data_IF_836216106418
#
_entry.id   IF_836216106418
#
_cell.length_a   1.000
_cell.length_b   1.000
_cell.length_c   1.000
_cell.angle_alpha   90.00
_cell.angle_beta   90.00
_cell.angle_gamma   90.00
#
_symmetry.space_group_name_H-M   'P 1'
#
loop_
_entity.id
_entity.type
_entity.pdbx_description
1 polymer ?
#
# COMPACT_ATOMS: atom_id res chain seq x y z
N UNK A 1 57.57 12.36 -29.90
CA UNK A 1 56.93 11.28 -29.05
C UNK A 1 56.88 11.16 -27.84
N UNK A 2 55.25 11.62 -27.60
CA UNK A 2 55.16 11.59 -26.28
C UNK A 2 53.92 12.29 -26.12
N UNK A 3 53.21 12.87 -26.94
CA UNK A 3 51.51 12.97 -27.19
C UNK A 3 50.33 12.14 -26.90
N UNK A 4 50.77 10.99 -27.56
CA UNK A 4 50.27 9.48 -28.00
C UNK A 4 50.24 8.93 -26.55
N UNK A 5 51.40 8.82 -25.77
CA UNK A 5 51.13 8.65 -24.69
C UNK A 5 50.40 9.18 -23.52
N UNK A 6 50.73 10.58 -23.24
CA UNK A 6 49.90 11.49 -22.71
C UNK A 6 48.05 11.27 -22.83
N UNK A 7 48.13 11.26 -24.20
CA UNK A 7 46.60 10.73 -24.62
C UNK A 7 46.14 9.01 -23.63
N UNK A 8 46.72 8.44 -24.06
CA UNK A 8 46.70 6.77 -23.26
C UNK A 8 46.60 7.15 -21.54
N UNK A 9 47.65 7.85 -21.17
CA UNK A 9 47.28 7.88 -19.68
C UNK A 9 46.44 8.94 -19.28
N UNK A 10 45.54 9.80 -20.05
CA UNK A 10 44.66 10.49 -19.88
C UNK A 10 43.41 9.90 -20.27
N UNK A 11 43.51 8.73 -21.08
CA UNK A 11 42.33 8.08 -21.43
C UNK A 11 42.23 6.82 -20.00
N UNK A 12 43.56 6.60 -19.62
CA UNK A 12 43.44 5.31 -18.40
C UNK A 12 42.97 5.91 -17.35
N UNK A 13 43.37 7.37 -17.12
CA UNK A 13 42.77 8.19 -15.52
C UNK A 13 41.44 8.21 -15.66
N UNK A 14 40.86 8.59 -17.09
CA UNK A 14 39.42 9.30 -16.86
C UNK A 14 38.68 7.52 -17.23
N UNK A 15 39.60 6.43 -17.64
CA UNK A 15 38.61 5.25 -17.18
C UNK A 15 38.61 4.76 -15.97
N UNK A 16 39.71 4.72 -15.30
CA UNK A 16 40.12 4.25 -14.07
C UNK A 16 38.91 5.38 -13.02
N UNK A 17 39.03 6.61 -13.36
CA UNK A 17 38.19 7.34 -12.48
C UNK A 17 36.48 7.02 -12.66
N UNK A 18 35.76 6.84 -13.77
CA UNK A 18 34.78 6.72 -14.76
C UNK A 18 33.83 5.03 -14.34
N UNK A 19 34.92 3.91 -14.43
CA UNK A 19 34.81 2.64 -13.69
C UNK A 19 34.59 2.06 -12.52
N UNK A 20 34.01 2.99 -11.92
CA UNK A 20 33.87 2.59 -10.00
C UNK A 20 32.31 3.03 -10.46
N UNK A 21 32.35 4.19 -11.00
CA UNK A 21 30.16 4.68 -11.33
C UNK A 21 29.72 3.48 -12.32
N UNK A 22 30.55 3.66 -13.14
CA UNK A 22 29.76 2.54 -14.13
C UNK A 22 29.97 1.06 -13.53
N UNK A 23 30.07 0.53 -12.65
CA UNK A 23 30.18 -0.87 -11.87
C UNK A 23 28.98 -0.73 -10.69
N UNK A 24 29.29 0.92 -10.14
CA UNK A 24 27.55 0.85 -9.64
C UNK A 24 26.42 0.64 -10.57
N UNK A 25 26.38 1.46 -11.44
CA UNK A 25 25.39 1.69 -12.12
C UNK A 25 24.92 0.51 -12.45
N UNK A 26 25.87 -0.44 -12.83
CA UNK A 26 25.97 -1.90 -13.43
C UNK A 26 24.97 -2.89 -12.61
N UNK A 27 25.64 -2.80 -11.74
CA UNK A 27 25.04 -3.84 -9.93
C UNK A 27 23.89 -3.10 -9.73
N UNK A 28 23.73 -1.49 -9.63
CA UNK A 28 21.90 -0.64 -9.44
C UNK A 28 20.96 -1.44 -10.55
N UNK A 29 21.55 -1.83 -11.49
CA UNK A 29 20.44 -2.29 -13.17
C UNK A 29 20.15 -3.89 -12.35
N UNK A 30 21.42 -4.30 -12.34
CA UNK A 30 21.51 -5.90 -11.89
C UNK A 30 20.32 -6.05 -10.32
N UNK A 31 20.06 -5.04 -9.73
CA UNK A 31 19.14 -5.31 -8.41
C UNK A 31 17.75 -4.41 -8.79
N UNK A 32 17.73 -3.84 -10.22
CA UNK A 32 16.50 -4.00 -10.60
C UNK A 32 15.40 -4.73 -10.84
N UNK A 33 14.20 -4.90 -10.83
CA UNK A 33 13.51 -6.02 -11.63
C UNK A 33 13.32 -5.59 -13.20
N UNK A 34 13.18 -6.60 -14.27
CA UNK A 34 13.71 -6.28 -15.39
C UNK A 34 12.50 -5.87 -15.98
N UNK A 35 11.40 -5.48 -15.45
CA UNK A 35 9.95 -5.40 -15.94
C UNK A 35 10.03 -3.61 -16.32
N UNK A 36 8.96 -3.02 -16.28
CA UNK A 36 8.73 -1.58 -16.48
C UNK A 36 8.35 -0.84 -15.13
N UNK A 37 7.98 -1.99 -14.24
CA UNK A 37 7.66 -1.84 -12.63
C UNK A 37 8.56 -1.72 -11.73
N UNK A 38 9.98 -1.99 -12.29
CA UNK A 38 11.57 -1.49 -11.73
C UNK A 38 11.91 -0.55 -12.40
N UNK A 39 11.85 -0.17 -13.53
CA UNK A 39 12.04 0.51 -14.13
C UNK A 39 11.38 2.16 -14.47
N UNK A 40 11.07 2.84 -13.49
CA UNK A 40 9.83 3.89 -13.67
C UNK A 40 9.61 4.61 -14.27
N UNK A 41 11.29 4.96 -14.62
CA UNK A 41 11.76 6.16 -15.70
C UNK A 41 11.13 5.89 -17.05
N UNK A 42 11.40 4.56 -17.44
CA UNK A 42 11.06 4.33 -18.52
C UNK A 42 9.60 3.65 -19.31
N UNK A 43 9.19 3.12 -17.97
CA UNK A 43 7.97 3.22 -17.20
C UNK A 43 7.10 4.30 -18.13
N UNK A 44 7.45 5.31 -16.86
CA UNK A 44 6.53 6.87 -17.65
C UNK A 44 7.11 7.25 -19.10
N UNK A 45 8.35 6.39 -19.58
CA UNK A 45 8.49 7.31 -21.14
C UNK A 45 7.86 6.25 -22.15
N UNK A 46 7.49 5.12 -21.77
CA UNK A 46 6.80 4.21 -22.85
C UNK A 46 5.04 4.64 -23.28
N UNK A 47 4.78 5.42 -21.72
CA UNK A 47 3.49 5.32 -21.53
C UNK A 47 3.07 6.84 -21.58
N UNK A 48 4.36 7.48 -22.30
CA UNK A 48 4.12 8.98 -22.94
C UNK A 48 4.10 8.95 -24.19
N UNK A 49 4.12 7.59 -25.12
CA UNK A 49 4.39 7.12 -26.46
C UNK A 49 3.13 6.24 -27.06
N UNK A 50 2.40 5.82 -25.55
CA UNK A 50 1.67 4.81 -25.95
C UNK A 50 0.35 5.88 -26.38
N UNK A 51 -0.51 5.94 -27.30
CA UNK A 51 -1.30 6.08 -28.12
C UNK A 51 -2.60 6.10 -27.59
N UNK A 52 -3.82 7.03 -27.25
CA UNK A 52 -4.79 6.37 -26.74
C UNK A 52 -5.67 5.67 -28.24
N UNK A 53 -6.23 4.71 -27.37
CA UNK A 53 -7.22 3.79 -28.23
C UNK A 53 -7.92 2.95 -27.26
N UNK A 54 -9.04 2.31 -27.72
CA UNK A 54 -10.14 1.61 -27.45
C UNK A 54 -10.30 0.98 -28.31
N UNK A 55 -10.57 -0.55 -27.96
CA UNK A 55 -11.26 -1.70 -28.72
C UNK A 55 -12.70 -1.00 -29.15
N UNK A 56 -12.91 -1.60 -30.36
CA UNK A 56 -14.70 -1.25 -30.92
C UNK A 56 -15.17 -2.48 -30.55
N UNK A 57 -16.66 -2.96 -30.72
CA UNK A 57 -17.03 -3.76 -30.22
C UNK A 57 -16.90 -4.82 -31.00
N UNK A 58 -16.30 -5.52 -31.95
CA UNK A 58 -15.98 -6.84 -32.27
C UNK A 58 -14.56 -7.14 -31.11
N UNK A 59 -13.67 -6.78 -31.45
CA UNK A 59 -11.96 -6.61 -31.04
C UNK A 59 -12.53 -6.42 -29.25
N UNK A 60 -13.53 -6.01 -29.07
CA UNK A 60 -14.01 -5.79 -27.42
C UNK A 60 -13.91 -7.63 -26.89
N UNK A 61 -14.56 -8.30 -27.84
CA UNK A 61 -15.46 -9.40 -27.51
C UNK A 61 -14.29 -10.61 -27.86
N UNK A 62 -13.42 -10.36 -29.48
CA UNK A 62 -13.18 -11.54 -29.29
C UNK A 62 -11.05 -11.47 -29.38
N UNK A 63 -10.82 -9.92 -28.32
CA UNK A 63 -9.47 -9.81 -28.66
C UNK A 63 -7.97 -10.97 -28.19
N UNK A 64 -8.92 -11.91 -27.46
CA UNK A 64 -8.24 -13.44 -27.72
C UNK A 64 -8.32 -14.45 -28.74
N UNK A 65 -8.83 -14.07 -29.55
CA UNK A 65 -9.19 -14.88 -31.07
C UNK A 65 -10.13 -15.97 -30.78
N UNK A 66 -11.31 -15.83 -29.45
CA UNK A 66 -12.30 -16.37 -29.58
C UNK A 66 -13.70 -16.53 -30.56
N UNK A 67 -13.79 -17.82 -30.83
CA UNK A 67 -14.77 -18.44 -32.18
C UNK A 67 -16.14 -17.03 -31.99
N UNK A 68 -16.65 -16.68 -33.32
CA UNK A 68 -17.57 -15.80 -33.42
C UNK A 68 -18.68 -15.95 -32.38
N UNK A 69 -19.20 -17.04 -31.96
CA UNK A 69 -20.33 -17.78 -31.44
C UNK A 69 -19.66 -17.27 -29.89
N UNK A 70 -18.61 -17.57 -29.60
CA UNK A 70 -18.58 -17.37 -27.88
C UNK A 70 -18.17 -15.76 -28.02
N UNK A 71 -17.55 -14.94 -28.74
CA UNK A 71 -17.71 -13.41 -29.06
C UNK A 71 -19.33 -12.91 -28.64
N UNK A 72 -20.21 -13.56 -29.47
CA UNK A 72 -21.78 -13.10 -29.34
C UNK A 72 -22.27 -13.64 -27.90
N UNK A 73 -22.12 -14.89 -27.51
CA UNK A 73 -22.38 -15.31 -26.19
C UNK A 73 -21.84 -14.14 -24.98
N UNK A 74 -20.66 -13.96 -24.93
CA UNK A 74 -19.93 -12.71 -24.47
C UNK A 74 -20.83 -11.03 -24.53
N UNK A 75 -21.42 -10.89 -25.71
CA UNK A 75 -21.84 -9.91 -26.03
C UNK A 75 -23.28 -9.74 -25.46
N UNK A 76 -24.30 -10.77 -25.85
CA UNK A 76 -25.52 -11.08 -24.84
C UNK A 76 -25.28 -11.29 -23.19
N UNK A 77 -24.20 -11.45 -22.79
CA UNK A 77 -24.35 -11.80 -21.53
C UNK A 77 -23.46 -10.40 -20.85
N UNK A 78 -22.97 -9.42 -21.48
CA UNK A 78 -22.34 -8.00 -20.69
C UNK A 78 -23.83 -7.08 -21.41
N UNK A 79 -24.74 -7.30 -22.04
CA UNK A 79 -25.74 -6.41 -22.55
C UNK A 79 -26.85 -6.94 -21.15
N UNK A 80 -26.66 -8.24 -20.91
CA UNK A 80 -27.93 -8.91 -19.96
C UNK A 80 -27.41 -8.26 -18.24
N UNK A 81 -25.77 -8.40 -18.18
CA UNK A 81 -25.37 -7.97 -16.60
C UNK A 81 -25.70 -5.99 -17.07
N UNK A 82 -25.74 -5.41 -18.22
CA UNK A 82 -25.98 -4.16 -17.55
C UNK A 82 -27.29 -3.96 -17.79
N UNK A 83 -28.03 -4.54 -18.24
CA UNK A 83 -29.64 -4.45 -18.02
C UNK A 83 -30.21 -4.77 -16.72
N UNK A 84 -29.46 -5.85 -16.13
CA UNK A 84 -29.44 -6.78 -14.75
C UNK A 84 -29.52 -5.47 -13.42
N UNK A 85 -28.29 -4.89 -13.84
CA UNK A 85 -28.01 -3.70 -12.43
C UNK A 85 -28.29 -2.42 -12.59
N UNK A 86 -28.68 -2.04 -14.15
CA UNK A 86 -29.39 -1.13 -14.22
C UNK A 86 -31.13 -0.70 -13.39
N UNK A 87 -31.40 -2.05 -13.44
CA UNK A 87 -32.50 -2.74 -13.28
C UNK A 87 -32.84 -2.99 -11.66
N UNK A 88 -31.71 -3.03 -11.39
CA UNK A 88 -32.06 -3.43 -9.56
C UNK A 88 -31.35 -2.28 -8.80
N UNK A 89 -30.96 -1.02 -9.60
CA UNK A 89 -30.17 -0.45 -8.34
C UNK A 89 -30.38 1.22 -9.15
N UNK A 90 -31.48 1.53 -9.71
CA UNK A 90 -31.78 3.30 -10.68
C UNK A 90 -31.53 4.07 -9.59
N UNK A 91 -32.23 3.95 -8.06
CA UNK A 91 -31.79 5.63 -7.51
C UNK A 91 -30.34 5.31 -7.43
N UNK A 92 -29.53 4.64 -6.88
CA UNK A 92 -28.21 4.59 -6.87
C UNK A 92 -27.22 5.43 -8.13
N UNK A 93 -27.77 4.22 -9.05
CA UNK A 93 -27.17 5.16 -10.56
C UNK A 93 -27.58 6.11 -10.68
N UNK A 94 -28.84 6.65 -10.80
CA UNK A 94 -29.33 7.99 -10.86
C UNK A 94 -28.20 9.37 -10.01
N UNK A 95 -28.29 9.02 -8.72
CA UNK A 95 -27.38 10.19 -7.66
C UNK A 95 -25.48 9.76 -8.18
N UNK A 96 -25.16 8.60 -8.95
CA UNK A 96 -23.89 8.55 -9.52
C UNK A 96 -23.54 8.96 -10.42
N UNK A 97 -24.46 8.73 -11.27
CA UNK A 97 -24.61 9.72 -12.83
C UNK A 97 -24.74 11.44 -12.28
N UNK A 98 -25.53 12.13 -11.68
CA UNK A 98 -25.66 13.11 -11.15
C UNK A 98 -24.49 13.87 -10.29
N UNK A 99 -23.62 13.13 -9.44
CA UNK A 99 -22.33 13.40 -8.46
C UNK A 99 -21.80 13.45 -9.40
N UNK A 100 -21.46 12.35 -9.96
CA UNK A 100 -19.74 12.50 -11.36
C UNK A 100 -19.58 13.96 -11.94
N UNK A 101 -20.67 14.96 -12.12
CA UNK A 101 -20.24 16.13 -13.03
C UNK A 101 -19.62 17.09 -12.32
N UNK A 102 -19.97 16.66 -10.38
CA UNK A 102 -19.26 18.04 -9.43
C UNK A 102 -17.68 17.13 -8.80
N UNK A 103 -17.69 15.90 -9.07
CA UNK A 103 -16.53 14.91 -7.83
C UNK A 103 -15.92 13.63 -9.11
N UNK A 104 -14.58 14.92 -9.31
CA UNK A 104 -13.30 13.56 -10.02
C UNK A 104 -12.85 13.04 -9.78
N UNK A 105 -13.38 12.68 -8.81
CA UNK A 105 -12.77 10.90 -7.98
C UNK A 105 -13.64 9.89 -8.79
N UNK A 106 -15.14 10.26 -8.77
CA UNK A 106 -15.93 9.39 -9.36
C UNK A 106 -15.50 9.56 -11.17
N UNK A 107 -15.47 10.22 -11.76
CA UNK A 107 -14.62 10.33 -12.76
C UNK A 107 -13.80 9.42 -13.42
N UNK A 108 -12.45 9.79 -12.27
CA UNK A 108 -11.00 8.92 -12.48
C UNK A 108 -11.45 7.27 -12.43
N UNK A 109 -12.28 7.33 -11.31
CA UNK A 109 -12.54 5.61 -10.53
C UNK A 109 -12.93 5.04 -11.80
N UNK A 110 -14.22 5.25 -12.60
CA UNK A 110 -14.73 4.91 -13.47
C UNK A 110 -13.96 4.59 -14.64
N UNK A 111 -12.95 5.77 -14.87
CA UNK A 111 -12.20 5.59 -16.12
C UNK A 111 -10.98 4.54 -16.24
N UNK A 112 -9.93 4.51 -14.69
CA UNK A 112 -9.06 3.60 -14.65
C UNK A 112 -9.11 2.24 -14.00
N UNK A 113 -10.21 2.07 -13.45
CA UNK A 113 -10.21 0.46 -12.91
C UNK A 113 -10.45 -0.91 -13.99
N UNK A 114 -10.55 -0.35 -14.97
CA UNK A 114 -11.19 -1.47 -16.36
C UNK A 114 -9.41 -0.28 -17.36
N UNK A 115 -8.83 -1.98 -17.73
CA UNK A 115 -8.18 -1.41 -18.45
C UNK A 115 -8.60 -0.70 -19.74
N UNK A 116 -7.59 0.54 -20.42
CA UNK A 116 -8.06 1.51 -21.08
C UNK A 116 -8.28 1.15 -22.66
N UNK A 117 -8.09 -0.23 -23.00
CA UNK A 117 -9.19 -0.55 -24.29
C UNK A 117 -10.06 -1.06 -24.32
N UNK A 118 -10.34 -1.38 -23.15
CA UNK A 118 -12.27 -1.64 -23.07
C UNK A 118 -12.87 -0.73 -22.39
N UNK A 119 -12.04 0.17 -20.94
CA UNK A 119 -12.75 1.50 -20.77
C UNK A 119 -14.31 2.14 -21.61
N UNK A 120 -14.20 2.31 -22.24
CA UNK A 120 -15.26 2.91 -22.80
C UNK A 120 -16.36 2.23 -23.20
N UNK A 121 -16.38 0.93 -23.87
CA UNK A 121 -17.77 -0.12 -23.72
C UNK A 121 -18.09 -0.25 -22.71
N UNK A 122 -17.14 -1.06 -22.10
CA UNK A 122 -17.87 -1.50 -20.56
C UNK A 122 -17.90 -0.28 -19.64
N UNK A 123 -17.89 0.83 -19.92
CA UNK A 123 -18.30 2.15 -19.33
C UNK A 123 -20.27 2.54 -19.85
N UNK A 124 -20.31 2.33 -21.13
CA UNK A 124 -21.91 2.40 -21.58
C UNK A 124 -22.47 1.31 -21.28
N UNK A 125 -22.15 -0.16 -20.86
CA UNK A 125 -23.05 -1.39 -21.11
C UNK A 125 -22.88 -1.78 -19.36
N UNK A 126 -21.81 -1.36 -18.29
CA UNK A 126 -21.84 -1.59 -17.31
C UNK A 126 -21.56 -0.30 -16.44
N UNK A 127 -23.00 -0.53 -15.72
CA UNK A 127 -22.76 0.96 -14.61
C UNK A 127 -22.73 0.22 -13.18
N UNK A 128 -21.78 0.47 -11.79
CA UNK A 128 -21.91 0.30 -11.29
C UNK A 128 -21.87 1.76 -10.34
N UNK A 129 -23.01 1.83 -9.01
CA UNK A 129 -23.46 2.70 -8.32
C UNK A 129 -22.09 2.78 -7.44
N UNK A 130 -22.09 4.28 -7.09
CA UNK A 130 -21.15 4.65 -6.20
C UNK A 130 -21.69 5.01 -4.58
N UNK A 131 -22.53 4.95 -4.62
CA UNK A 131 -23.17 4.85 -3.06
C UNK A 131 -24.17 4.33 -2.13
N UNK A 132 -23.50 4.49 -0.96
CA UNK A 132 -24.41 2.91 0.18
C UNK A 132 -24.90 4.16 1.26
N UNK A 133 -25.86 3.67 1.66
CA UNK A 133 -27.01 3.99 2.39
C UNK A 133 -26.39 3.64 4.04
N UNK A 134 -26.32 2.31 4.06
CA UNK A 134 -25.90 1.52 5.11
C UNK A 134 -25.15 0.26 5.35
N UNK A 135 -24.78 0.46 6.28
CA UNK A 135 -23.85 -1.19 6.81
C UNK A 135 -23.85 -1.76 8.27
N UNK A 136 -24.23 -3.05 8.09
CA UNK A 136 -23.92 -3.62 9.19
C UNK A 136 -24.03 -5.35 8.89
N UNK A 137 -22.96 -5.65 9.92
CA UNK A 137 -22.21 -6.64 10.09
C UNK A 137 -21.35 -6.96 8.88
N UNK A 138 -21.06 -8.15 8.14
CA UNK A 138 -20.42 -7.83 6.47
C UNK A 138 -21.12 -7.49 5.37
N UNK A 139 -22.21 -6.56 5.82
CA UNK A 139 -23.11 -6.35 4.59
C UNK A 139 -23.34 -4.71 4.83
N UNK A 140 -23.43 -4.41 3.24
CA UNK A 140 -23.47 -2.55 2.83
C UNK A 140 -24.88 -3.00 2.01
N UNK A 141 -25.78 -1.42 2.22
CA UNK A 141 -27.00 -1.03 1.79
C UNK A 141 -27.37 -0.57 0.63
N UNK A 142 -27.22 0.13 -0.53
CA UNK A 142 -27.19 0.59 -1.55
C UNK A 142 -28.73 1.54 -0.98
N UNK A 143 -28.87 2.56 -2.09
CA UNK A 143 -30.13 3.29 -2.05
C UNK A 143 -31.21 2.62 -2.47
N UNK A 144 -31.26 1.96 -3.08
CA UNK A 144 -32.19 1.12 -3.37
C UNK A 144 -32.68 -0.20 -2.62
N UNK A 145 -31.97 -0.24 -1.66
CA UNK A 145 -32.21 -1.68 -0.21
C UNK A 145 -31.38 -2.46 -0.80
N UNK A 146 -30.89 -2.72 -2.10
CA UNK A 146 -30.28 -3.92 -2.64
C UNK A 146 -28.92 -4.23 -0.96
N UNK A 147 -29.11 -5.33 -0.82
CA UNK A 147 -27.60 -5.67 0.34
C UNK A 147 -26.45 -6.81 -0.33
N UNK A 148 -25.53 -6.05 -0.20
CA UNK A 148 -24.02 -6.61 -0.98
C UNK A 148 -23.21 -6.88 0.36
N UNK A 149 -22.68 -8.42 0.34
CA UNK A 149 -21.66 -8.97 1.15
C UNK A 149 -20.46 -7.74 0.94
N UNK A 150 -19.91 -7.17 1.89
CA UNK A 150 -18.70 -6.45 1.96
C UNK A 150 -17.23 -7.36 2.11
N UNK A 151 -16.62 -7.47 0.99
CA UNK A 151 -15.36 -8.23 0.37
C UNK A 151 -14.32 -6.78 0.59
N UNK A 152 -14.44 -5.47 0.66
CA UNK A 152 -13.71 -4.93 0.58
C UNK A 152 -13.39 -4.39 2.07
N UNK A 153 -13.90 -4.66 2.75
CA UNK A 153 -13.59 -4.27 4.15
C UNK A 153 -13.03 -2.72 4.20
N UNK A 154 -13.41 -2.05 3.61
CA UNK A 154 -13.26 -0.53 2.97
C UNK A 154 -11.76 0.13 2.92
N UNK A 155 -11.24 -0.64 2.05
CA UNK A 155 -9.41 -1.09 1.55
C UNK A 155 -9.01 -1.80 2.73
N UNK A 156 -9.51 -2.69 3.50
CA UNK A 156 -8.88 -3.12 4.76
C UNK A 156 -9.18 -2.46 6.37
N UNK A 157 -9.46 -1.34 6.16
CA UNK A 157 -9.90 -0.79 7.12
C UNK A 157 -10.28 -1.97 8.74
N UNK A 158 -11.64 -1.96 8.05
CA UNK A 158 -12.80 -2.88 8.50
C UNK A 158 -12.42 -3.70 8.83
N UNK A 159 -10.75 -4.32 10.05
CA UNK A 159 -10.50 -5.52 9.97
C UNK A 159 -11.38 -6.51 11.19
N UNK A 160 -11.84 -6.03 12.18
CA UNK A 160 -13.06 -6.71 13.16
C UNK A 160 -14.42 -6.54 12.85
N UNK A 161 -14.60 -6.21 11.16
CA UNK A 161 -15.99 -6.34 10.78
C UNK A 161 -16.70 -4.56 11.26
N UNK A 162 -17.68 -3.89 10.24
CA UNK A 162 -17.46 -2.34 9.89
C UNK A 162 -18.27 -2.45 11.41
N UNK A 163 -19.33 -3.26 12.86
CA UNK A 163 -19.64 -2.60 13.31
C UNK A 163 -19.07 -2.20 15.16
N UNK A 164 -17.74 -2.97 15.18
CA UNK A 164 -16.52 -2.77 15.88
C UNK A 164 -16.38 -0.86 15.74
N UNK A 165 -15.73 -0.63 14.56
CA UNK A 165 -15.60 0.83 14.08
C UNK A 165 -16.48 1.48 14.30
N UNK A 166 -18.10 1.42 14.02
CA UNK A 166 -18.96 1.80 14.44
C UNK A 166 -19.01 2.61 16.01
N UNK A 167 -18.92 1.44 16.70
CA UNK A 167 -18.65 1.27 17.80
C UNK A 167 -17.62 1.81 18.70
N UNK A 168 -16.26 1.82 17.78
CA UNK A 168 -15.20 2.62 18.67
C UNK A 168 -15.21 4.25 18.42
N UNK A 169 -16.18 4.93 16.55
CA UNK A 169 -16.19 6.20 16.69
C UNK A 169 -16.86 6.78 17.74
N UNK A 170 -18.75 5.93 17.78
CA UNK A 170 -19.40 6.30 18.71
C UNK A 170 -19.00 6.82 20.59
N UNK A 171 -18.13 5.61 21.04
CA UNK A 171 -17.58 5.50 22.00
C UNK A 171 -16.51 6.84 22.69
N UNK A 172 -15.49 6.58 21.13
CA UNK A 172 -14.57 7.90 21.26
C UNK A 172 -14.73 9.38 21.00
N UNK A 173 -16.57 9.19 20.33
CA UNK A 173 -16.95 10.66 20.29
C UNK A 173 -17.46 11.23 21.65
N UNK A 174 -17.80 10.45 22.33
CA UNK A 174 -18.52 10.15 23.76
C UNK A 174 -17.06 10.79 24.83
N UNK A 175 -16.25 10.20 25.09
CA UNK A 175 -14.93 10.35 25.61
C UNK A 175 -14.65 11.60 25.01
N UNK A 176 -14.42 12.55 23.72
CA UNK A 176 -14.17 13.94 23.42
C UNK A 176 -14.51 14.62 23.22
N UNK A 177 -16.28 14.57 23.98
CA UNK A 177 -17.55 15.34 23.89
C UNK A 177 -17.06 16.61 25.01
N UNK A 178 -16.73 16.18 25.72
CA UNK A 178 -16.45 17.47 26.72
C UNK A 178 -15.35 18.40 26.43
N UNK A 179 -14.59 18.08 25.78
CA UNK A 179 -13.00 19.06 24.88
C UNK A 179 -13.80 19.31 23.83
N UNK A 180 -14.21 18.54 23.18
CA UNK A 180 -15.12 19.28 21.88
C UNK A 180 -13.49 19.24 20.55
N UNK A 181 -13.72 19.74 19.45
CA UNK A 181 -12.85 19.51 18.55
C UNK A 181 -11.13 20.98 18.80
N UNK A 182 -10.86 21.15 20.28
CA UNK A 182 -9.87 21.49 20.64
C UNK A 182 -8.12 21.13 19.84
N UNK A 183 -7.77 22.10 19.19
CA UNK A 183 -6.47 21.96 18.51
C UNK A 183 -5.56 22.27 19.25
N UNK A 184 -4.03 21.51 18.90
CA UNK A 184 -2.81 22.39 19.63
C UNK A 184 -2.45 21.61 20.93
N UNK A 185 -3.44 21.91 21.98
CA UNK A 185 -3.87 21.01 23.30
C UNK A 185 -4.12 19.80 23.08
N UNK A 186 -3.69 18.70 24.07
CA UNK A 186 -3.82 17.08 23.83
C UNK A 186 -4.94 16.91 24.57
N UNK A 187 -5.83 15.87 24.12
CA UNK A 187 -6.84 15.38 25.12
C UNK A 187 -6.18 14.03 25.70
N UNK A 188 -6.19 13.63 27.11
CA UNK A 188 -5.49 12.92 28.27
C UNK A 188 -5.44 11.30 27.58
N UNK A 189 -6.57 11.11 26.39
CA UNK A 189 -6.28 9.80 25.78
C UNK A 189 -5.46 9.50 24.91
N UNK A 190 -4.53 10.83 24.57
CA UNK A 190 -3.25 10.53 23.74
C UNK A 190 -1.99 10.15 24.43
N UNK A 191 -2.10 10.66 25.76
CA UNK A 191 -1.06 9.68 26.31
C UNK A 191 -1.15 8.16 26.73
N UNK A 192 -2.38 7.71 26.96
CA UNK A 192 -2.94 6.23 26.41
C UNK A 192 -2.72 5.44 25.48
N UNK A 193 -3.27 6.19 24.56
CA UNK A 193 -2.38 5.33 23.21
C UNK A 193 -1.24 5.63 22.79
N UNK A 194 -0.20 6.29 22.82
CA UNK A 194 1.20 6.51 23.25
C UNK A 194 1.94 5.27 23.95
N UNK A 195 1.00 5.12 25.20
CA UNK A 195 1.58 3.93 26.05
C UNK A 195 1.59 3.10 25.41
N UNK A 196 0.01 2.34 24.61
CA UNK A 196 -0.30 1.16 24.05
C UNK A 196 0.46 1.09 23.08
N UNK A 197 1.06 2.21 22.19
CA UNK A 197 1.37 1.93 20.94
C UNK A 197 2.40 1.70 21.00
N UNK A 198 3.29 1.97 22.08
CA UNK A 198 4.95 1.47 22.39
C UNK A 198 5.18 0.35 22.56
N UNK A 199 4.07 -0.23 23.66
CA UNK A 199 3.99 -2.06 24.01
C UNK A 199 3.45 -2.56 22.76
N UNK A 200 3.02 -2.22 21.73
CA UNK A 200 2.44 -3.23 20.89
C UNK A 200 3.58 -3.07 19.49
N UNK A 201 4.23 -1.96 19.71
CA UNK A 201 5.29 -2.00 18.64
C UNK A 201 6.41 -2.50 18.90
N UNK A 202 6.77 -2.18 20.38
CA UNK A 202 8.12 -2.58 20.68
C UNK A 202 8.81 -1.59 20.66
N UNK A 203 8.43 0.07 20.63
CA UNK A 203 9.28 1.25 20.32
C UNK A 203 9.14 1.80 21.13
N UNK A 204 9.67 3.12 21.21
CA UNK A 204 9.77 3.99 22.38
C UNK A 204 9.09 5.36 22.41
N UNK A 205 8.99 6.06 21.18
CA UNK A 205 8.08 7.20 20.41
C UNK A 205 7.11 6.90 19.50
N UNK A 206 5.95 7.94 19.73
CA UNK A 206 4.86 7.83 18.54
C UNK A 206 4.75 9.73 17.95
N UNK A 207 4.45 9.43 16.54
CA UNK A 207 4.31 10.61 16.10
C UNK A 207 2.70 10.13 15.51
N UNK A 208 1.92 11.33 15.41
CA UNK A 208 0.35 10.86 15.08
C UNK A 208 0.59 12.10 13.32
N UNK A 209 -0.35 11.47 12.86
CA UNK A 209 -0.38 12.50 11.35
C UNK A 209 -1.88 11.85 10.82
N UNK A 210 -2.12 12.86 9.89
CA UNK A 210 -3.65 12.36 9.25
C UNK A 210 -3.64 11.36 7.93
N UNK A 211 -2.81 10.51 7.33
CA UNK A 211 -3.07 9.55 7.15
C UNK A 211 -1.35 8.75 7.10
N UNK A 212 -1.50 7.41 6.30
CA UNK A 212 -0.47 6.88 6.23
C UNK A 212 0.60 7.37 5.40
N UNK A 213 -0.10 7.77 4.51
CA UNK A 213 1.13 8.59 3.60
C UNK A 213 1.66 10.01 4.21
N UNK A 214 1.28 10.77 5.19
CA UNK A 214 1.73 11.64 5.90
C UNK A 214 2.34 10.89 7.20
N UNK A 215 2.63 9.53 7.31
CA UNK A 215 3.59 8.64 8.29
C UNK A 215 4.19 8.30 7.65
N UNK A 216 4.21 8.07 6.49
CA UNK A 216 5.48 7.47 5.43
C UNK A 216 6.39 8.34 5.42
N UNK A 217 5.98 9.88 4.88
CA UNK A 217 6.48 10.96 4.76
C UNK A 217 7.33 11.47 5.56
N UNK A 218 6.88 11.21 7.07
CA UNK A 218 8.11 11.66 8.45
C UNK A 218 8.64 10.78 8.31
N UNK A 219 8.22 9.50 8.07
CA UNK A 219 9.30 7.95 8.08
C UNK A 219 10.64 8.58 7.96
N UNK A 220 10.32 8.36 6.73
CA UNK A 220 11.53 9.43 5.68
C UNK A 220 12.45 10.08 5.86
N UNK A 221 11.57 11.28 6.23
CA UNK A 221 12.24 12.52 6.59
C UNK A 221 13.31 12.31 7.61
N UNK A 222 12.75 11.58 8.77
CA UNK A 222 13.01 11.45 10.27
C UNK A 222 14.78 10.24 10.05
N UNK A 223 14.44 9.39 8.69
CA UNK A 223 15.66 8.81 8.71
C UNK A 223 16.39 9.57 8.04
N UNK A 224 16.20 10.71 7.06
CA UNK A 224 16.84 11.14 6.15
C UNK A 224 17.59 12.16 7.20
N UNK A 225 16.65 13.08 7.73
CA UNK A 225 17.29 13.73 9.00
C UNK A 225 18.72 13.24 9.66
N UNK A 226 18.44 12.27 10.23
CA UNK A 226 19.10 11.18 11.07
C UNK A 226 20.50 10.94 10.83
N UNK A 227 20.38 10.05 9.57
CA UNK A 227 21.46 9.84 8.82
C UNK A 227 22.13 10.58 7.92
N UNK A 228 21.42 11.94 7.55
CA UNK A 228 22.38 12.61 6.54
C UNK A 228 22.33 11.97 5.04
N UNK A 229 21.76 11.16 5.19
CA UNK A 229 21.67 10.22 3.32
C UNK A 229 20.46 11.45 2.88
N UNK A 230 20.66 10.82 1.82
CA UNK A 230 19.74 11.21 0.93
C UNK A 230 18.59 10.73 0.26
N UNK A 231 18.68 8.91 -0.45
CA UNK A 231 18.21 8.32 -0.75
C UNK A 231 17.47 7.25 0.23
N UNK A 232 16.26 7.25 -0.34
CA UNK A 232 14.92 5.87 -0.06
C UNK A 232 15.55 4.70 -0.67
N UNK A 233 15.57 3.41 -0.33
CA UNK A 233 14.89 1.91 -1.01
C UNK A 233 13.41 1.35 -0.74
N UNK A 234 12.75 1.55 -1.84
CA UNK A 234 11.87 0.30 -1.65
C UNK A 234 11.46 -0.51 -2.22
N UNK A 235 10.89 -1.47 -2.18
CA UNK A 235 10.63 -2.73 -3.68
C UNK A 235 9.71 -2.58 -4.62
N UNK A 236 10.14 -3.00 -5.61
CA UNK A 236 9.38 -2.90 -7.05
C UNK A 236 7.55 -3.60 -6.84
N UNK A 237 7.01 -3.13 -6.89
CA UNK A 237 5.84 -3.52 -6.78
C UNK A 237 5.05 -2.49 -5.27
N UNK A 238 5.22 -2.18 -4.57
CA UNK A 238 5.49 -2.00 -3.40
C UNK A 238 4.11 -0.58 -3.72
N UNK A 239 3.37 -0.17 -2.44
CA UNK A 239 2.42 0.94 -2.17
C UNK A 239 3.19 1.44 -1.18
N UNK A 240 3.28 2.64 -1.12
CA UNK A 240 3.58 3.37 0.26
C UNK A 240 2.78 4.70 0.11
N UNK A 241 2.10 4.68 -0.35
CA UNK A 241 0.93 6.14 -0.44
C UNK A 241 1.50 6.61 -1.65
N UNK A 242 0.82 7.79 -1.96
CA UNK A 242 1.12 8.77 -3.46
C UNK A 242 1.67 9.84 -3.32
N UNK A 243 2.64 9.83 -1.89
CA UNK A 243 3.82 11.26 -2.13
C UNK A 243 5.09 10.43 -3.15
N UNK A 244 5.21 11.32 -4.00
CA UNK A 244 6.25 12.00 -4.95
C UNK A 244 7.30 10.78 -5.06
N UNK A 245 8.27 10.62 -4.67
CA UNK A 245 9.59 9.50 -4.36
C UNK A 245 8.93 8.01 -3.82
N UNK A 246 7.82 8.11 -3.58
CA UNK A 246 7.17 6.67 -2.64
C UNK A 246 5.79 5.97 -3.60
N UNK A 247 5.92 6.76 -4.62
CA UNK A 247 4.85 6.32 -5.75
C UNK A 247 5.66 6.53 -7.47
N UNK A 248 6.72 6.02 -7.50
CA UNK A 248 7.34 6.29 -8.87
C UNK A 248 7.28 5.68 -10.10
N UNK A 249 6.63 6.34 -11.51
CA UNK A 249 5.62 5.03 -12.28
C UNK A 249 4.70 5.88 -13.11
N UNK A 250 4.11 5.55 -13.93
CA UNK A 250 2.84 6.41 -14.68
C UNK A 250 1.83 6.37 -13.07
N UNK A 251 0.97 7.68 -13.94
CA UNK A 251 0.33 8.18 -12.86
C UNK A 251 0.93 9.55 -11.63
N UNK A 252 2.39 9.47 -11.45
CA UNK A 252 3.02 10.33 -10.85
C UNK A 252 3.40 11.36 -12.10
N UNK A 253 3.30 12.60 -11.77
CA UNK A 253 3.43 13.72 -12.56
C UNK A 253 5.18 14.07 -12.45
N UNK A 254 6.16 13.05 -11.79
CA UNK A 254 7.44 13.93 -11.37
C UNK A 254 8.14 12.63 -11.14
N UNK A 255 9.39 12.58 -12.40
CA UNK A 255 10.60 11.40 -12.05
C UNK A 255 10.53 11.25 -10.86
N UNK A 256 11.12 9.89 -10.41
CA UNK A 256 11.71 9.93 -9.14
C UNK A 256 13.60 10.35 -9.08
N UNK A 257 13.78 11.05 -8.03
CA UNK A 257 14.63 11.88 -7.61
C UNK A 257 15.48 11.46 -7.35
N UNK A 258 15.16 11.02 -5.68
CA UNK A 258 15.99 10.66 -4.32
C UNK A 258 15.98 8.91 -3.93
N UNK A 259 15.56 7.95 -5.31
CA UNK A 259 14.61 6.95 -4.70
C UNK A 259 15.67 5.38 -5.45
N UNK A 260 15.66 4.63 -4.81
CA UNK A 260 16.16 3.44 -5.19
C UNK A 260 14.90 2.36 -5.19
N UNK A 261 14.98 1.94 -6.52
CA UNK A 261 13.25 0.89 -6.55
C UNK A 261 14.02 -0.81 -7.00
N UNK A 262 14.39 -1.53 -6.12
CA UNK A 262 15.21 -2.69 -5.83
C UNK A 262 14.15 -4.08 -6.32
N UNK A 263 14.72 -5.21 -6.56
CA UNK A 263 14.12 -6.06 -6.47
C UNK A 263 13.43 -6.50 -4.70
N UNK A 264 12.21 -7.30 -4.42
CA UNK A 264 11.95 -8.07 -3.45
C UNK A 264 12.92 -9.09 -3.83
N UNK A 265 12.83 -10.17 -2.07
CA UNK A 265 13.53 -11.04 -2.16
C UNK A 265 14.33 -11.51 -3.68
N UNK A 266 15.66 -10.58 -3.31
CA UNK A 266 16.98 -10.91 -4.01
C UNK A 266 18.12 -10.57 -3.56
N UNK A 267 19.12 -11.47 -3.45
CA UNK A 267 20.03 -11.10 -3.02
C UNK A 267 21.05 -9.58 -3.82
N UNK A 268 20.46 -9.52 -4.91
CA UNK A 268 21.38 -8.66 -5.55
C UNK A 268 20.87 -7.06 -4.92
N UNK A 269 19.84 -7.30 -4.38
CA UNK A 269 19.05 -5.99 -3.31
C UNK A 269 19.93 -6.01 -2.17
N UNK A 270 20.35 -6.89 -1.66
CA UNK A 270 20.82 -6.71 -0.34
C UNK A 270 22.80 -6.18 -0.76
N UNK A 271 23.09 -7.28 -1.88
CA UNK A 271 24.33 -6.23 -2.31
C UNK A 271 24.53 -4.93 -2.23
N UNK A 272 23.24 -4.19 -3.04
CA UNK A 272 22.99 -2.95 -3.17
C UNK A 272 23.29 -2.01 -1.43
N UNK A 273 22.26 -2.67 -1.02
CA UNK A 273 22.41 -1.85 0.84
C UNK A 273 23.60 -2.11 1.17
N UNK A 274 24.62 -3.25 0.99
CA UNK A 274 25.76 -3.45 1.74
C UNK A 274 26.71 -2.29 1.06
N UNK A 275 26.74 -2.17 -0.37
CA UNK A 275 27.81 -1.53 -0.75
C UNK A 275 27.50 0.01 -0.70
N UNK A 276 26.54 0.54 -0.46
CA UNK A 276 26.18 1.63 -0.72
C UNK A 276 26.60 2.64 0.53
N UNK A 277 26.32 3.48 0.17
CA UNK A 277 26.63 4.90 1.61
C UNK A 277 25.56 5.94 1.74
N UNK A 278 24.77 6.30 0.63
CA UNK A 278 23.87 7.36 0.58
C UNK A 278 22.49 6.89 0.87
N UNK A 279 22.31 5.81 1.42
CA UNK A 279 20.97 5.12 1.60
C UNK A 279 20.61 5.32 3.20
N UNK A 280 19.52 6.83 3.65
CA UNK A 280 18.98 6.56 4.50
C UNK A 280 17.71 5.87 4.88
N UNK A 281 16.86 5.23 4.38
CA UNK A 281 16.37 4.10 4.66
C UNK A 281 16.24 3.12 3.88
N UNK A 282 15.45 1.44 3.70
CA UNK A 282 14.52 1.16 3.39
C UNK A 282 13.37 0.85 4.15
N UNK A 283 12.35 1.39 3.00
CA UNK A 283 10.99 0.97 2.95
C UNK A 283 10.34 -0.36 2.66
N UNK A 284 9.51 -1.31 3.80
CA UNK A 284 9.35 -2.65 3.48
C UNK A 284 7.46 -2.56 3.58
N UNK A 285 6.58 -2.64 2.80
CA UNK A 285 5.08 -3.17 2.62
C UNK A 285 5.40 -4.84 2.85
N UNK A 286 4.96 -5.18 4.12
CA UNK A 286 4.89 -6.74 4.08
C UNK A 286 4.10 -7.38 3.03
N UNK A 287 3.14 -6.59 2.61
CA UNK A 287 1.83 -7.27 1.81
C UNK A 287 2.43 -7.63 0.36
N UNK A 288 3.57 -7.38 -0.12
CA UNK A 288 4.82 -7.74 -1.26
C UNK A 288 4.90 -8.91 -1.10
N UNK A 289 4.83 -9.70 0.32
CA UNK A 289 5.01 -11.12 0.19
C UNK A 289 4.58 -11.76 -0.56
N UNK A 290 3.05 -11.61 -1.01
CA UNK A 290 2.15 -12.25 -1.79
C UNK A 290 2.22 -11.89 -3.21
N UNK A 291 2.98 -10.79 -3.55
CA UNK A 291 3.32 -10.46 -5.17
C UNK A 291 4.55 -9.84 -5.30
N UNK A 292 5.49 -10.66 -4.68
CA UNK A 292 6.92 -9.70 -4.94
C UNK A 292 7.24 -9.92 -6.57
N UNK A 293 7.56 -8.38 -6.07
CA UNK A 293 7.92 -7.63 -7.54
C UNK A 293 7.57 -7.11 -8.57
N UNK A 294 5.99 -7.38 -8.04
CA UNK A 294 4.41 -6.59 -8.89
C UNK A 294 4.03 -6.14 -7.61
N UNK A 295 2.91 -4.64 -8.31
CA UNK A 295 2.10 -4.27 -7.96
C UNK A 295 1.08 -5.29 -7.28
N UNK A 296 0.10 -5.60 -6.07
CA UNK A 296 -1.00 -5.88 -5.37
C UNK A 296 -2.27 -5.42 -6.86
N UNK A 297 -2.64 -6.84 -7.14
CA UNK A 297 -4.12 -6.58 -7.55
C UNK A 297 -4.85 -5.18 -6.71
N UNK A 298 -5.08 -4.18 -7.94
CA UNK A 298 -5.56 -2.63 -7.82
C UNK A 298 -5.91 -2.13 -9.04
N UNK A 299 -6.49 -1.17 -8.35
CA UNK A 299 -7.47 -0.51 -9.79
C UNK A 299 -6.60 -0.09 -10.74
N UNK A 300 -4.94 0.26 -10.38
CA UNK A 300 -3.70 0.80 -11.27
C UNK A 300 -2.87 -0.45 -11.97
N UNK A 301 -3.54 -1.71 -11.58
CA UNK A 301 -2.75 -2.77 -12.12
C UNK A 301 -3.46 -3.59 -13.15
N UNK A 302 -3.64 -3.33 -13.97
CA UNK A 302 -4.65 -3.89 -15.35
C UNK A 302 -3.90 -3.45 -16.40
N UNK A 303 -2.78 -3.44 -16.91
CA UNK A 303 -2.39 -3.06 -17.70
C UNK A 303 -1.92 -4.26 -18.59
N UNK A 304 -1.49 -5.27 -18.20
CA UNK A 304 -0.90 -6.73 -18.41
C UNK A 304 -1.72 -7.95 -18.02
N UNK A 305 -2.34 -7.73 -17.30
CA UNK A 305 -3.49 -9.06 -16.84
C UNK A 305 -2.76 -10.20 -16.57
N UNK A 306 -1.72 -10.57 -15.86
CA UNK A 306 -0.83 -11.00 -15.16
C UNK A 306 -1.09 -11.54 -13.85
N UNK A 307 -2.06 -12.08 -13.47
CA UNK A 307 -2.54 -12.72 -12.12
C UNK A 307 -1.79 -13.66 -11.74
N UNK A 308 -0.57 -13.93 -11.04
CA UNK A 308 -0.33 -14.72 -10.33
C UNK A 308 -0.08 -14.24 -8.80
N UNK A 309 0.08 -15.13 -7.91
CA UNK A 309 0.40 -14.76 -6.27
C UNK A 309 0.46 -16.04 -6.08
N UNK A 310 1.52 -15.95 -5.06
CA UNK A 310 2.25 -17.50 -4.11
C UNK A 310 2.95 -16.06 -2.99
N UNK A 311 2.59 -17.43 -1.58
CA UNK A 311 2.70 -16.62 -0.28
C UNK A 311 3.15 -17.79 0.42
N UNK A 312 4.56 -17.98 0.72
CA UNK A 312 5.42 -18.14 1.34
C UNK A 312 6.21 -17.65 2.44
N UNK A 313 5.57 -18.12 4.03
CA UNK A 313 6.05 -16.81 5.22
C UNK A 313 7.56 -17.38 5.61
N UNK A 314 8.28 -18.58 5.41
CA UNK A 314 9.11 -19.07 5.64
C UNK A 314 10.12 -18.52 4.78
N UNK A 315 10.20 -18.43 3.51
CA UNK A 315 10.73 -17.53 2.86
C UNK A 315 10.63 -16.24 2.95
N UNK A 316 9.54 -15.37 3.12
CA UNK A 316 9.63 -13.71 3.72
C UNK A 316 10.10 -13.63 4.77
N UNK A 317 9.96 -14.51 5.50
CA UNK A 317 10.89 -14.15 7.38
C UNK A 317 12.30 -14.27 7.15
N UNK A 318 12.78 -15.24 6.25
CA UNK A 318 14.24 -15.46 5.78
C UNK A 318 14.22 -13.94 5.30
N UNK A 319 14.67 -13.69 4.48
CA UNK A 319 14.56 -12.47 3.51
C UNK A 319 14.46 -11.69 4.37
N UNK A 320 13.51 -11.09 5.35
CA UNK A 320 13.14 -9.99 6.20
C UNK A 320 14.69 -9.57 7.61
N UNK A 321 14.97 -11.29 8.38
CA UNK A 321 16.30 -11.18 8.75
C UNK A 321 17.22 -10.82 7.91
N UNK A 322 17.16 -11.30 6.81
CA UNK A 322 19.14 -11.02 6.03
C UNK A 322 18.98 -9.33 5.59
N UNK A 323 17.47 -8.93 5.32
CA UNK A 323 17.49 -7.60 5.59
C UNK A 323 17.84 -6.52 6.50
N UNK A 324 17.36 -7.05 7.52
CA UNK A 324 17.60 -6.45 8.77
C UNK A 324 18.85 -6.29 8.92
N UNK A 325 19.31 -7.92 9.49
CA UNK A 325 20.74 -8.04 9.27
C UNK A 325 21.52 -6.65 8.29
N UNK A 326 21.50 -6.73 7.18
CA UNK A 326 22.19 -5.80 6.24
C UNK A 326 21.98 -4.22 6.19
N UNK A 327 20.33 -3.72 6.97
CA UNK A 327 20.12 -2.13 7.74
C UNK A 327 21.20 -1.96 8.89
N UNK A 328 21.14 -3.04 9.98
CA UNK A 328 21.87 -2.77 10.87
C UNK A 328 23.36 -3.01 10.41
N UNK A 329 24.49 -3.44 9.85
CA UNK A 329 25.41 -3.34 9.47
C UNK A 329 25.75 -2.08 8.80
N UNK A 330 24.87 -1.57 8.19
CA UNK A 330 25.19 -0.41 7.15
C UNK A 330 24.45 1.35 8.10
N UNK A 331 23.81 1.06 9.05
CA UNK A 331 23.18 1.55 9.63
C UNK A 331 21.99 2.56 8.61
N UNK A 332 21.70 1.66 7.80
CA UNK A 332 20.36 1.96 7.24
C UNK A 332 19.38 1.61 8.13
N UNK A 333 18.21 2.98 8.19
CA UNK A 333 17.12 3.06 8.83
C UNK A 333 15.99 2.06 8.08
N UNK A 334 15.71 0.77 8.49
CA UNK A 334 14.81 -0.12 8.58
C UNK A 334 13.15 0.65 8.73
N UNK A 335 12.04 0.70 7.87
CA UNK A 335 11.09 1.06 8.36
C UNK A 335 10.42 -0.16 7.65
N UNK A 336 8.91 -0.52 8.40
CA UNK A 336 7.75 -1.26 8.26
C UNK A 336 6.74 -0.40 7.90
N UNK A 337 6.04 -0.34 6.51
CA UNK A 337 5.07 0.04 6.28
C UNK A 337 3.95 -1.14 6.76
N UNK A 338 3.32 -0.73 7.49
CA UNK A 338 2.33 -1.55 8.40
C UNK A 338 0.88 -0.67 8.41
N UNK A 339 0.78 0.27 7.37
CA UNK A 339 -0.48 0.79 7.11
C UNK A 339 -1.71 0.17 7.07
N UNK A 340 -1.57 -0.95 5.86
CA UNK A 340 -2.44 -2.04 5.43
C UNK A 340 -2.68 -3.19 6.46
N UNK A 341 -1.53 -3.55 7.08
CA UNK A 341 -0.71 -5.01 7.77
C UNK A 341 -0.84 -4.91 9.36
N UNK A 342 -0.64 -3.88 10.09
CA UNK A 342 -0.80 -3.78 11.41
C UNK A 342 -2.12 -4.28 11.66
N UNK A 343 -1.99 -4.96 13.10
CA UNK A 343 -2.94 -5.00 13.74
C UNK A 343 -3.81 -6.76 12.77
N UNK A 344 -3.72 -6.63 11.49
CA UNK A 344 -4.18 -7.55 10.87
C UNK A 344 -3.55 -8.75 10.86
N UNK A 345 -2.07 -8.99 10.73
CA UNK A 345 -1.86 -10.31 10.98
C UNK A 345 -1.81 -10.59 12.76
N UNK A 346 -1.23 -9.90 13.11
CA UNK A 346 -0.51 -9.95 14.35
C UNK A 346 -1.30 -8.69 15.51
N UNK A 347 -1.46 -9.43 16.64
CA UNK A 347 -1.94 -7.66 17.49
C UNK A 347 -0.68 -6.73 17.51
N UNK A 348 0.30 -7.13 17.07
CA UNK A 348 2.23 -6.52 16.86
C UNK A 348 2.06 -6.35 15.91
N UNK A 349 1.45 -6.80 14.95
CA UNK A 349 1.58 -6.53 13.00
C UNK A 349 2.32 -7.38 12.53
N UNK A 350 3.01 -7.49 11.77
CA UNK A 350 4.34 -7.60 10.68
C UNK A 350 5.09 -8.29 11.36
N UNK A 351 5.21 -6.93 12.41
CA UNK A 351 6.71 -7.12 12.81
C UNK A 351 6.72 -8.26 13.88
N UNK A 352 5.29 -8.53 15.25
CA UNK A 352 5.19 -10.03 15.14
C UNK A 352 5.42 -11.32 14.66
N UNK A 353 4.19 -11.25 13.52
CA UNK A 353 4.17 -12.16 12.58
C UNK A 353 4.86 -12.60 12.13
N UNK A 354 6.34 -12.05 11.37
CA UNK A 354 7.01 -12.13 11.03
C UNK A 354 8.81 -12.36 12.05
N UNK A 355 8.55 -12.05 12.80
CA UNK A 355 9.40 -11.88 14.15
C UNK A 355 10.76 -11.38 13.85
N UNK A 356 10.65 -10.11 13.14
CA UNK A 356 11.93 -9.09 12.52
C UNK A 356 11.33 -7.53 13.43
N UNK A 357 12.04 -6.96 13.73
CA UNK A 357 11.80 -5.58 14.40
C UNK A 357 12.59 -4.54 13.63
N UNK A 358 11.63 -3.21 13.11
CA UNK A 358 11.97 -2.33 12.36
C UNK A 358 12.84 -1.73 13.27
N UNK A 359 13.39 -0.39 13.12
CA UNK A 359 13.75 0.68 13.56
C UNK A 359 12.93 1.98 13.75
N UNK A 360 11.51 1.78 12.53
CA UNK A 360 10.55 2.30 12.45
C UNK A 360 9.36 1.88 11.73
N UNK A 361 8.47 2.21 12.43
CA UNK A 361 6.78 1.19 12.02
C UNK A 361 6.20 2.33 11.66
N UNK A 362 4.55 2.49 9.99
CA UNK A 362 4.30 3.28 10.13
C UNK A 362 2.72 3.00 10.28
N UNK A 363 1.99 2.80 11.09
CA UNK A 363 0.71 2.51 11.17
C UNK A 363 -0.70 3.70 10.22
N UNK A 364 -1.58 3.20 10.14
CA UNK A 364 -2.91 3.96 9.47
C UNK A 364 -3.95 3.19 9.46
N UNK A 365 -4.88 3.21 8.75
CA UNK A 365 -6.35 2.32 8.16
C UNK A 365 -7.02 2.15 10.07
N UNK A 366 -6.71 0.72 10.10
CA UNK A 366 -7.81 0.24 10.97
C UNK A 366 -7.81 0.72 12.94
N UNK A 367 -6.20 1.12 12.53
CA UNK A 367 -5.61 2.03 13.79
C UNK A 367 -6.70 3.22 14.44
N UNK A 368 -7.38 3.80 13.18
CA UNK A 368 -7.99 5.35 13.92
C UNK A 368 -9.17 4.67 14.36
N UNK A 369 -10.24 3.41 14.42
CA UNK A 369 -10.87 2.93 14.92
C UNK A 369 -12.28 3.48 14.11
N UNK A 370 -11.90 3.62 12.69
CA UNK A 370 -12.50 3.88 11.55
C UNK A 370 -12.80 5.49 11.20
N UNK A 371 -11.88 6.04 11.99
CA UNK A 371 -11.38 7.20 11.54
C UNK A 371 -10.26 7.69 10.81
N UNK A 372 -9.46 8.76 9.83
CA UNK A 372 -8.61 9.18 9.32
C UNK A 372 -7.29 8.92 10.22
N UNK A 373 -5.98 8.53 10.01
CA UNK A 373 -4.99 8.89 10.93
C UNK A 373 -3.55 7.94 10.36
N UNK A 374 -2.39 8.46 10.77
CA UNK A 374 -1.31 8.06 10.23
C UNK A 374 -0.37 7.93 11.96
N UNK A 375 0.02 7.03 11.77
CA UNK A 375 1.06 6.41 13.35
C UNK A 375 2.41 6.57 13.00
N UNK A 376 3.46 7.29 13.68
CA UNK A 376 4.78 6.69 13.07
C UNK A 376 5.03 6.43 14.83
N UNK A 377 5.62 5.19 15.20
CA UNK A 377 6.33 4.54 16.28
C UNK A 377 7.74 3.97 15.74
N UNK A 378 8.63 4.66 16.52
CA UNK A 378 10.30 4.44 16.02
C UNK A 378 11.18 4.76 17.45
N UNK A 379 12.49 3.93 17.56
CA UNK A 379 13.63 4.28 18.31
C UNK A 379 13.75 5.59 18.72
N UNK A 380 14.39 6.30 20.39
CA UNK A 380 14.01 6.89 20.82
C UNK A 380 15.06 8.39 19.51
N UNK A 381 16.05 8.07 19.53
CA UNK A 381 17.59 8.52 18.81
C UNK A 381 16.37 9.23 17.31
N UNK A 382 15.83 8.53 16.60
CA UNK A 382 15.49 8.92 15.41
C UNK A 382 14.14 9.50 15.51
N UNK A 383 13.20 9.16 16.16
CA UNK A 383 11.84 10.14 16.34
C UNK A 383 12.28 12.08 17.13
N UNK A 384 13.74 12.23 17.26
CA UNK A 384 13.78 12.86 18.05
C UNK A 384 13.86 14.21 16.94
N UNK A 385 13.22 15.23 17.01
CA UNK A 385 12.75 16.55 15.93
C UNK A 385 13.92 18.02 15.70
N UNK A 386 14.81 17.75 16.42
CA UNK A 386 15.53 18.84 16.62
C UNK A 386 16.98 18.42 17.49
N UNK A 387 18.08 18.99 17.73
CA UNK A 387 19.44 18.97 17.97
C UNK A 387 19.38 19.78 19.05
N UNK A 388 19.26 19.81 20.15
CA UNK A 388 19.58 20.20 21.77
C UNK A 388 20.96 21.50 21.52
N UNK A 389 22.14 21.00 20.89
CA UNK A 389 23.28 21.65 20.26
C UNK A 389 23.11 22.99 19.50
N UNK A 390 22.00 22.76 18.82
CA UNK A 390 21.19 23.64 17.28
C UNK A 390 20.19 23.70 16.99
N UNK A 391 19.84 24.89 18.07
CA UNK A 391 18.49 25.08 18.07
C UNK A 391 18.07 25.29 16.66
N UNK A 392 18.15 25.68 15.33
CA UNK A 392 17.63 25.77 14.25
C UNK A 392 17.59 24.41 13.40
N UNK A 393 18.26 23.82 13.46
CA UNK A 393 18.39 22.02 13.11
C UNK A 393 17.02 21.57 13.52
N UNK A 394 16.11 21.43 12.82
CA UNK A 394 15.04 21.22 13.48
C UNK A 394 14.20 20.19 11.99
N UNK A 395 13.75 19.00 12.15
CA UNK A 395 13.24 17.96 11.09
C UNK A 395 11.46 18.57 11.41
N UNK A 396 11.20 19.39 10.67
CA UNK A 396 9.81 20.39 11.21
C UNK A 396 8.82 19.47 9.98
N UNK A 397 7.68 18.99 10.75
CA UNK A 397 6.49 19.10 10.02
C UNK A 397 5.28 18.96 11.13
N UNK A 398 4.05 19.84 10.71
CA UNK A 398 3.12 19.49 11.99
C UNK A 398 2.11 19.75 10.84
N UNK A 399 0.90 19.34 11.70
CA UNK A 399 -0.51 18.99 10.82
C UNK A 399 -1.57 19.43 11.85
N UNK A 400 -2.45 20.12 11.79
CA UNK A 400 -3.60 21.06 12.09
C UNK A 400 -4.14 20.07 13.03
N UNK A 401 -4.53 18.99 12.59
CA UNK A 401 -6.00 17.95 12.58
C UNK A 401 -4.86 16.60 13.57
N UNK A 402 -3.65 16.96 13.28
CA UNK A 402 -2.70 15.64 14.42
C UNK A 402 -3.23 15.67 15.50
N UNK A 403 -3.91 14.69 16.06
CA UNK A 403 -3.99 13.91 17.39
C UNK A 403 -5.56 14.66 17.76
N UNK A 404 -5.98 14.79 16.84
CA UNK A 404 -7.71 15.47 17.01
C UNK A 404 -8.39 14.53 17.99
N UNK A 405 -8.82 15.01 18.86
CA UNK A 405 -9.48 14.62 20.13
C UNK A 405 -10.56 13.39 19.69
N UNK A 406 -10.98 12.86 18.65
CA UNK A 406 -12.21 12.33 18.54
C UNK A 406 -11.36 11.38 17.93
N UNK A 407 -10.56 11.58 16.98
CA UNK A 407 -9.74 10.18 16.27
C UNK A 407 -9.25 9.75 17.62
N UNK A 408 -8.54 9.97 18.51
CA UNK A 408 -7.70 9.76 19.50
C UNK A 408 -8.78 9.41 20.36
N UNK A 409 -9.84 9.41 21.15
CA UNK A 409 -11.17 8.59 21.19
C UNK A 409 -11.12 7.39 20.50
N UNK A 410 -10.90 7.24 19.35
CA UNK A 410 -12.26 6.15 18.60
C UNK A 410 -10.72 5.17 18.52
N UNK A 411 -9.32 5.79 18.18
CA UNK A 411 -8.06 5.20 18.19
C UNK A 411 -8.01 4.27 19.84
N UNK A 412 -8.38 5.09 20.91
CA UNK A 412 -8.48 4.22 22.34
C UNK A 412 -9.45 3.17 22.70
N UNK A 413 -10.67 3.44 21.75
CA UNK A 413 -11.71 2.58 22.25
C UNK A 413 -11.57 1.22 20.97
N UNK A 414 -11.24 1.44 20.03
CA UNK A 414 -10.02 0.56 19.06
C UNK A 414 -9.09 -0.57 20.07
N UNK A 415 -8.22 0.34 20.36
CA UNK A 415 -7.05 -0.57 21.63
C UNK A 415 -7.44 -1.21 22.76
N UNK A 416 -9.10 -0.57 23.18
CA UNK A 416 -9.60 -1.49 24.33
C UNK A 416 -10.13 -2.56 23.75
N UNK A 417 -11.02 -2.50 22.09
CA UNK A 417 -11.70 -3.97 21.95
C UNK A 417 -10.09 -4.97 21.15
N UNK A 418 -8.89 -4.17 20.73
CA UNK A 418 -8.29 -5.18 20.83
C UNK A 418 -7.70 -6.04 21.54
N UNK A 419 -7.99 -5.27 22.90
CA UNK A 419 -7.20 -6.30 24.30
C UNK A 419 -8.27 -7.43 24.70
N UNK A 420 -9.83 -7.39 24.20
CA UNK A 420 -10.19 -8.18 24.61
C UNK A 420 -10.28 -9.46 24.04
N UNK A 421 -10.33 -10.32 25.43
CA UNK A 421 -10.63 -11.92 24.89
C UNK A 421 -10.71 -12.06 23.39
N UNK A 422 -12.06 -11.90 23.14
CA UNK A 422 -12.76 -12.26 21.58
C UNK A 422 -12.07 -11.43 20.92
N UNK A 423 -11.80 -10.31 20.55
CA UNK A 423 -10.25 -10.23 19.28
C UNK A 423 -8.77 -10.70 19.51
N UNK A 424 -8.76 -11.32 20.48
CA UNK A 424 -7.33 -11.88 20.97
C UNK A 424 -7.59 -13.28 20.40
N UNK A 425 -8.64 -13.76 20.57
CA UNK A 425 -9.05 -15.15 19.96
C UNK A 425 -9.18 -15.20 18.62
N UNK A 426 -9.62 -14.24 17.92
CA UNK A 426 -9.48 -14.44 16.32
C UNK A 426 -8.02 -14.31 15.82
N UNK A 427 -6.94 -14.28 16.50
CA UNK A 427 -5.38 -14.22 16.36
C UNK A 427 -4.95 -15.65 15.99
N UNK A 428 -5.42 -16.50 17.20
CA UNK A 428 -5.01 -17.52 17.74
C UNK A 428 -4.94 -18.54 16.25
N UNK A 429 -5.94 -18.74 15.82
CA UNK A 429 -6.22 -19.78 14.76
C UNK A 429 -6.56 -19.30 12.73
N UNK A 430 -6.13 -17.51 13.13
CA UNK A 430 -6.41 -16.80 12.04
C UNK A 430 -5.81 -17.38 10.55
N UNK A 431 -4.29 -17.75 10.42
CA UNK A 431 -4.33 -18.32 9.72
C UNK A 431 -4.33 -19.73 9.20
N UNK A 432 -4.94 -20.84 10.00
CA UNK A 432 -5.13 -21.70 9.97
C UNK A 432 -7.00 -21.99 9.21
N UNK A 433 -7.29 -21.32 9.72
CA UNK A 433 -8.72 -20.82 9.40
C UNK A 433 -8.81 -20.00 7.67
N UNK A 434 -8.05 -19.10 7.95
CA UNK A 434 -8.33 -18.65 6.47
C UNK A 434 -7.75 -19.43 4.99
N UNK A 435 -6.39 -19.97 5.51
CA UNK A 435 -5.72 -21.29 4.31
C UNK A 435 -6.64 -21.85 4.50
N UNK A 436 -7.51 -22.74 5.18
CA UNK A 436 -8.35 -23.78 5.13
C UNK A 436 -9.22 -23.35 4.03
N UNK A 437 -10.10 -22.40 4.28
CA UNK A 437 -11.26 -21.40 3.34
C UNK A 437 -10.45 -21.51 2.09
N UNK A 438 -9.39 -20.42 1.71
CA UNK A 438 -8.96 -20.80 0.76
C UNK A 438 -8.75 -22.24 -0.49
N UNK A 439 -7.97 -23.23 0.59
CA UNK A 439 -7.96 -24.69 0.16
C UNK A 439 -9.45 -25.64 -0.43
N UNK A 440 -10.31 -24.70 0.71
CA UNK A 440 -12.03 -25.20 -0.06
C UNK A 440 -12.39 -24.49 -1.34
N UNK A 441 -12.29 -23.11 -1.30
CA UNK A 441 -12.67 -22.18 -2.16
C UNK A 441 -12.11 -23.11 -3.73
N UNK A 442 -10.53 -23.16 -3.33
CA UNK A 442 -9.89 -23.69 -4.63
C UNK A 442 -10.36 -25.21 -5.04
N UNK A 443 -10.38 -25.95 -4.39
CA UNK A 443 -10.67 -27.13 -4.45
C UNK A 443 -12.41 -27.33 -5.40
N UNK A 444 -13.41 -26.18 -4.67
CA UNK A 444 -14.57 -25.92 -5.42
C UNK A 444 -14.79 -25.45 -6.91
N UNK A 445 -13.48 -24.57 -7.17
CA UNK A 445 -13.34 -24.25 -8.17
C UNK A 445 -12.50 -25.04 -9.29
N UNK A 446 -11.84 -25.61 -8.80
CA UNK A 446 -11.21 -27.52 -10.07
C UNK A 446 -12.11 -27.77 -9.90
N UNK A 447 -13.00 -27.95 -9.15
CA UNK A 447 -14.12 -29.10 -9.14
C UNK A 447 -15.23 -29.12 -10.92
N UNK A 448 -15.60 -27.41 -10.72
CA UNK A 448 -15.95 -26.75 -11.43
C UNK A 448 -15.54 -26.58 -12.87
N UNK A 449 -14.27 -26.72 -12.92
CA UNK A 449 -12.95 -26.17 -14.50
C UNK A 449 -13.19 -25.02 -14.49
N UNK A 450 -13.16 -24.29 -13.41
CA UNK A 450 -12.81 -22.84 -13.71
C UNK A 450 -10.98 -22.52 -13.22
N UNK A 451 -10.92 -21.88 -14.61
CA UNK A 451 -8.59 -21.59 -14.76
C UNK A 451 -8.92 -20.29 -13.57
N UNK A 452 -9.44 -20.20 -13.07
CA UNK A 452 -8.71 -19.54 -11.90
C UNK A 452 -8.61 -20.13 -10.05
N UNK A 453 -7.83 -19.76 -9.45
CA UNK A 453 -7.98 -20.09 -8.11
C UNK A 453 -7.43 -18.95 -7.13
N UNK A 454 -7.42 -18.91 -6.35
CA UNK A 454 -6.66 -17.57 -4.74
C UNK A 454 -6.06 -18.28 -4.35
N UNK A 455 -4.80 -17.32 -4.06
CA UNK A 455 -3.99 -17.20 -3.08
C UNK A 455 -4.37 -16.00 -1.42
N UNK A 456 -3.89 -16.49 -0.64
CA UNK A 456 -4.06 -15.99 0.72
C UNK A 456 -2.56 -15.66 1.63
N UNK A 457 -2.86 -14.67 2.28
CA UNK A 457 -1.54 -14.13 3.31
C UNK A 457 -2.37 -13.84 4.40
N UNK A 458 -2.89 -14.73 5.38
CA UNK A 458 -3.76 -14.71 6.44
C UNK A 458 -5.44 -14.28 5.83
N UNK A 459 -6.06 -13.43 6.24
CA UNK A 459 -7.07 -12.97 6.32
C UNK A 459 -6.83 -11.70 4.56
N UNK A 460 -5.92 -11.88 3.91
CA UNK A 460 -5.78 -10.59 2.61
C UNK A 460 -5.91 -12.01 1.31
N UNK A 461 -6.55 -12.04 0.59
CA UNK A 461 -6.72 -12.63 -0.71
C UNK A 461 -6.59 -12.52 -1.99
N UNK A 462 -6.52 -13.18 -2.51
CA UNK A 462 -5.76 -12.30 -4.25
C UNK A 462 -6.38 -13.58 -5.29
#
# INVERSE_FOLDING_TARGET
>A
MDETLAFWALGGAAFAATLPRLIRRLELSRAKHPSLTGHSRMAKRVASWLPGYAYGEERFFNSDGAPAEVAEQRRHALKQLGETLVGRCPRTLALTASAREGLPDLQFTGAYRVPFQYSPLLRQHVQVGAFMEASEGVTLTDLDGNTYYDLTGSYGVNVFGVDVYRQCIAEGSARAQALGPVLGSLHPVVASNVARLQRLSGLEQVSFHMSGTEAVMQAVRLARYHTGRRHLVRFCGAYHGWWEDVQPGPGNPLPPRETYTLRDLHENSLQVLRKRRDIACVLVNPLQALHPNKAAPGDSSLVDSSRNAGYDRAAYTEWLKQLREVCTERGIVLIFDEVFLGFRLAPGGAQEYFGVKADMVTYGKTLGGGLPVGVVCGKRELMKRYREDRPADLCFARGTFNSHPYVMGAMEAFLDYLETPEAQLMYVELDATQNRRAAQLNQRLQAIGAPVQVANMSSVWT
#
